data_IF_756490275697
#
_entry.id   IF_756490275697
#
_cell.length_a   1.000
_cell.length_b   1.000
_cell.length_c   1.000
_cell.angle_alpha   90.00
_cell.angle_beta   90.00
_cell.angle_gamma   90.00
#
_symmetry.space_group_name_H-M   'P 1'
#
loop_
_entity.id
_entity.type
_entity.pdbx_description
1 polymer ?
#
# COMPACT_ATOMS: atom_id res chain seq x y z
N UNK A 1 -8.14 -9.65 -19.44
CA UNK A 1 -7.73 -8.44 -19.95
C UNK A 1 -6.86 -7.54 -19.86
N UNK A 2 -6.90 -6.90 -18.73
CA UNK A 2 -5.77 -6.13 -17.89
C UNK A 2 -4.36 -6.69 -18.43
N UNK A 3 -4.45 -7.79 -17.51
CA UNK A 3 -2.73 -8.06 -17.85
C UNK A 3 -2.20 -8.32 -19.24
N UNK A 4 -3.10 -9.09 -20.01
CA UNK A 4 -2.83 -8.86 -21.64
C UNK A 4 -2.10 -7.52 -21.80
N UNK A 5 -2.92 -6.33 -21.66
CA UNK A 5 -2.92 -4.81 -22.20
C UNK A 5 -1.22 -4.56 -21.24
N UNK A 6 -0.54 -5.03 -20.04
CA UNK A 6 0.35 -5.36 -19.29
C UNK A 6 1.50 -5.67 -20.08
N UNK A 7 1.21 -6.88 -20.41
CA UNK A 7 2.07 -7.46 -21.08
C UNK A 7 2.66 -7.06 -22.64
N UNK A 8 1.67 -6.54 -23.29
CA UNK A 8 1.86 -5.89 -24.60
C UNK A 8 1.95 -4.74 -24.73
N UNK A 9 1.78 -3.60 -24.18
CA UNK A 9 1.70 -1.80 -23.78
C UNK A 9 2.88 -1.39 -22.58
N UNK A 10 2.83 -2.52 -21.25
CA UNK A 10 3.97 -2.29 -20.74
C UNK A 10 3.10 -2.18 -19.55
N UNK A 11 3.89 -1.20 -18.29
CA UNK A 11 3.48 -0.42 -17.19
C UNK A 11 3.07 0.65 -17.75
N UNK A 12 2.52 1.86 -17.58
CA UNK A 12 2.71 3.38 -17.16
C UNK A 12 1.59 3.27 -18.53
N UNK A 13 1.29 2.76 -19.32
CA UNK A 13 0.37 2.99 -20.74
C UNK A 13 -1.16 2.76 -20.25
N UNK A 14 -1.31 3.40 -18.80
CA UNK A 14 -2.65 3.29 -18.60
C UNK A 14 -4.29 3.30 -19.71
N UNK A 15 -3.70 4.25 -20.05
CA UNK A 15 -4.76 5.45 -21.35
C UNK A 15 -4.44 4.21 -22.48
N UNK A 16 -3.83 3.64 -23.05
CA UNK A 16 -3.52 2.12 -24.10
C UNK A 16 -4.00 0.87 -23.34
N UNK A 17 -3.75 0.65 -22.17
CA UNK A 17 -5.02 -0.40 -21.61
C UNK A 17 -6.12 -0.16 -21.42
N UNK A 18 -6.35 0.81 -21.17
CA UNK A 18 -7.73 1.48 -20.85
C UNK A 18 -9.00 1.22 -22.51
N UNK A 19 -7.91 1.82 -23.37
CA UNK A 19 -9.03 2.16 -24.76
C UNK A 19 -9.15 0.53 -25.38
N UNK A 20 -7.77 -0.44 -25.37
CA UNK A 20 -7.86 -1.43 -26.24
C UNK A 20 -7.78 -2.97 -25.72
N UNK A 21 -7.87 -3.01 -24.37
CA UNK A 21 -7.83 -4.07 -23.71
C UNK A 21 -9.00 -4.21 -22.21
N UNK A 22 -9.80 -3.29 -21.83
CA UNK A 22 -10.36 -2.85 -20.60
C UNK A 22 -11.20 -1.97 -20.99
N UNK A 23 -12.10 -1.81 -22.42
CA UNK A 23 -13.05 -0.63 -22.55
C UNK A 23 -14.23 -0.37 -21.38
N UNK A 24 -14.56 -1.19 -20.94
CA UNK A 24 -15.44 -0.91 -19.76
C UNK A 24 -14.86 0.16 -18.88
N UNK A 25 -13.64 0.49 -18.45
CA UNK A 25 -12.57 1.19 -17.87
C UNK A 25 -12.17 2.53 -17.84
N UNK A 26 -12.26 3.68 -17.32
CA UNK A 26 -11.83 4.73 -17.29
C UNK A 26 -10.09 3.87 -17.45
N UNK A 27 -9.35 5.06 -18.09
CA UNK A 27 -7.87 4.92 -18.07
C UNK A 27 -7.20 5.45 -16.39
N UNK A 28 -8.21 6.47 -15.19
CA UNK A 28 -7.31 6.39 -14.00
C UNK A 28 -8.13 4.95 -13.21
N UNK A 29 -9.17 4.52 -13.31
CA UNK A 29 -9.84 2.87 -12.63
C UNK A 29 -8.19 1.52 -13.12
N UNK A 30 -8.18 2.01 -14.10
CA UNK A 30 -7.11 1.15 -14.42
C UNK A 30 -5.64 1.76 -13.87
N UNK A 31 -5.40 2.76 -13.87
CA UNK A 31 -4.39 3.17 -13.03
C UNK A 31 -4.62 2.64 -11.19
N UNK A 32 -5.27 2.87 -10.83
CA UNK A 32 -6.02 2.53 -9.33
C UNK A 32 -6.01 0.97 -9.18
N UNK A 33 -6.67 0.22 -10.75
CA UNK A 33 -6.30 -1.18 -10.55
C UNK A 33 -5.00 -1.43 -10.74
N UNK A 34 -4.03 -1.06 -11.15
CA UNK A 34 -2.67 -1.68 -11.50
C UNK A 34 -1.88 -1.25 -10.39
N UNK A 35 -2.04 -0.29 -9.56
CA UNK A 35 -1.69 0.46 -8.13
C UNK A 35 -1.81 -1.32 -7.08
N UNK A 36 -3.26 -1.39 -6.98
CA UNK A 36 -3.77 -2.54 -6.14
C UNK A 36 -3.22 -4.06 -6.65
N UNK A 37 -2.71 -4.25 -8.05
CA UNK A 37 -2.50 -5.35 -8.61
C UNK A 37 -1.35 -5.47 -8.29
N UNK A 38 -0.18 -4.74 -8.46
CA UNK A 38 1.20 -4.74 -7.99
C UNK A 38 1.40 -4.74 -6.40
N UNK A 39 0.80 -4.08 -5.52
CA UNK A 39 0.81 -4.11 -4.03
C UNK A 39 0.59 -5.76 -3.83
N UNK A 40 -0.60 -6.13 -4.04
CA UNK A 40 -0.78 -7.51 -4.28
C UNK A 40 0.22 -8.60 -4.79
N UNK A 41 0.48 -8.30 -5.88
CA UNK A 41 1.28 -9.36 -6.02
C UNK A 41 2.71 -9.12 -5.18
N UNK A 42 3.05 -8.29 -4.51
CA UNK A 42 4.30 -8.15 -3.57
C UNK A 42 4.12 -8.90 -2.57
N UNK A 43 2.73 -9.01 -1.87
CA UNK A 43 2.07 -9.52 -0.69
C UNK A 43 1.60 -10.71 -1.19
N UNK A 44 1.75 -11.71 -2.07
CA UNK A 44 1.16 -12.48 -2.14
C UNK A 44 2.46 -14.04 -2.02
N UNK A 45 3.98 -13.65 -2.24
CA UNK A 45 4.96 -14.11 -1.58
C UNK A 45 5.09 -13.85 -0.36
N UNK A 46 4.88 -12.78 0.36
CA UNK A 46 4.51 -12.69 2.00
C UNK A 46 3.46 -13.43 2.66
N UNK A 47 2.46 -13.94 2.01
CA UNK A 47 1.43 -14.40 3.26
C UNK A 47 1.92 -16.02 3.20
N UNK A 48 2.91 -16.56 2.61
CA UNK A 48 3.41 -18.00 2.66
C UNK A 48 4.26 -17.92 4.24
N UNK A 49 4.55 -16.68 5.03
CA UNK A 49 4.78 -16.46 6.18
C UNK A 49 3.87 -15.79 7.17
N UNK A 50 3.33 -16.54 8.28
CA UNK A 50 2.92 -16.11 9.66
C UNK A 50 3.57 -14.91 9.65
N UNK A 51 2.72 -13.27 9.51
CA UNK A 51 3.27 -11.95 9.66
C UNK A 51 3.84 -11.95 10.96
N UNK A 52 5.21 -11.14 11.81
CA UNK A 52 5.27 -11.28 12.67
C UNK A 52 4.80 -10.30 13.40
N UNK A 53 5.06 -10.16 14.87
CA UNK A 53 4.35 -9.56 16.05
C UNK A 53 4.55 -7.99 15.56
N UNK A 54 5.35 -7.33 14.84
CA UNK A 54 5.58 -6.01 14.60
C UNK A 54 5.11 -5.97 13.34
N UNK A 55 4.94 -6.73 12.37
CA UNK A 55 4.25 -6.27 10.88
C UNK A 55 2.67 -6.13 11.35
N UNK A 56 2.54 -6.85 12.11
CA UNK A 56 0.79 -6.74 12.85
C UNK A 56 0.59 -5.19 13.28
N UNK A 57 1.33 -5.03 13.68
CA UNK A 57 1.35 -3.26 14.38
C UNK A 57 1.95 -2.34 13.83
N UNK A 58 2.26 -2.52 12.74
CA UNK A 58 2.81 -1.38 11.39
C UNK A 58 1.65 -1.38 10.65
N UNK A 59 0.59 -2.66 10.14
CA UNK A 59 -0.21 -2.51 9.58
C UNK A 59 -1.49 -2.01 10.33
N UNK A 60 -1.78 -2.07 11.47
CA UNK A 60 -2.82 -1.65 12.42
C UNK A 60 -2.36 0.05 12.40
N UNK A 61 -1.27 0.22 12.87
CA UNK A 61 -0.76 1.93 12.50
C UNK A 61 -1.16 2.27 11.21
N UNK A 62 -0.72 2.12 9.98
CA UNK A 62 -1.47 1.95 8.74
C UNK A 62 -3.54 2.15 8.38
N UNK A 63 -3.74 1.30 9.51
CA UNK A 63 -5.03 1.11 8.70
C UNK A 63 -5.80 2.01 9.39
N UNK A 64 -6.14 2.62 10.73
CA UNK A 64 -6.71 3.66 11.79
C UNK A 64 -6.14 4.72 11.37
N UNK A 65 -5.11 5.34 10.39
CA UNK A 65 -5.31 6.52 9.76
C UNK A 65 -4.98 7.38 11.26
N UNK A 66 -4.44 6.64 12.27
CA UNK A 66 -4.11 8.11 13.87
C UNK A 66 -2.31 7.76 13.52
N UNK A 67 -2.56 9.54 13.54
CA UNK A 67 -1.41 9.74 14.03
C UNK A 67 -1.45 10.00 15.16
N UNK A 68 -1.30 9.25 16.06
CA UNK A 68 -1.35 9.26 17.68
C UNK A 68 0.20 9.94 17.89
N UNK A 69 0.33 10.84 18.74
CA UNK A 69 1.93 10.98 18.59
C UNK A 69 2.32 10.30 19.29
N UNK A 70 4.10 10.03 19.06
CA UNK A 70 5.13 8.78 19.71
C UNK A 70 5.21 8.95 21.18
N UNK A 71 4.80 7.80 21.29
CA UNK A 71 5.25 7.76 23.31
C UNK A 71 5.97 8.79 23.60
N UNK A 72 5.36 9.82 24.16
CA UNK A 72 6.34 11.17 25.47
C UNK A 72 6.95 10.29 26.09
N UNK A 73 8.43 10.62 25.83
CA UNK A 73 9.51 9.92 26.94
C UNK A 73 9.23 11.10 27.65
N UNK A 74 8.77 11.29 29.29
CA UNK A 74 9.05 12.04 30.08
C UNK A 74 10.80 12.28 30.42
N UNK A 75 11.19 13.39 30.29
CA UNK A 75 12.16 14.09 30.06
C UNK A 75 12.12 14.25 32.07
N UNK A 76 13.29 13.54 33.16
CA UNK A 76 13.14 13.58 34.16
C UNK A 76 13.53 14.44 34.56
N UNK A 77 13.52 15.79 34.51
CA UNK A 77 14.24 17.09 35.18
C UNK A 77 13.47 17.47 35.92
N UNK A 78 12.29 17.16 36.44
CA UNK A 78 11.21 17.90 37.42
C UNK A 78 11.00 17.19 38.73
N UNK A 79 12.34 16.82 39.16
CA UNK A 79 12.36 16.79 40.35
C UNK A 79 13.78 17.32 41.48
N UNK A 80 14.17 18.54 41.64
CA UNK A 80 15.32 18.59 42.40
C UNK A 80 15.23 20.35 42.55
N UNK A 81 14.66 20.32 43.50
CA UNK A 81 13.92 21.75 44.54
C UNK A 81 13.38 20.95 45.48
N UNK A 82 14.61 20.71 46.31
CA UNK A 82 14.67 21.26 48.28
C UNK A 82 16.28 21.52 48.24
#
# INVERSE_FOLDING_TARGET
MFLLGLQKLGKGDWRGIARNYVISRTPTQVASHAQKYFIRQTNVSRRKRRSSLFDIIADEWNRSGARLRAPHLVKSDEYASV
#
